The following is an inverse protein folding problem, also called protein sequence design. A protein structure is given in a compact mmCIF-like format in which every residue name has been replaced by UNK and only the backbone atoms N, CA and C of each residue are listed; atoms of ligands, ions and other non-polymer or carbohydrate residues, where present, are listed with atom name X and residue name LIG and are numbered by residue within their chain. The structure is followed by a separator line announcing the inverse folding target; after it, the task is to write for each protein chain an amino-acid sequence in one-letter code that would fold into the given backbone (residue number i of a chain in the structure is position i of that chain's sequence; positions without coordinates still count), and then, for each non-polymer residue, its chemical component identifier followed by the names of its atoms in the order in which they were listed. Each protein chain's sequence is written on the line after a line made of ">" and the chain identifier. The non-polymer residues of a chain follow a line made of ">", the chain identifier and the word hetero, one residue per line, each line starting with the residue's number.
data_IF_756885423444
#
_entry.id   IF_756885423444
#
_cell.length_a   1.000
_cell.length_b   1.000
_cell.length_c   1.000
_cell.angle_alpha   90.00
_cell.angle_beta   90.00
_cell.angle_gamma   90.00
#
_symmetry.space_group_name_H-M   'P 1'
#
loop_
_entity.id
_entity.type
_entity.pdbx_description
1 polymer ?
#
# COMPACT_ATOMS: atom_id res chain seq x y z
N UNK A 1 -49.16 28.06 -7.31
CA UNK A 1 -48.72 28.34 -6.17
C UNK A 1 -47.68 27.29 -5.31
N UNK A 2 -46.47 27.49 -5.59
CA UNK A 2 -44.95 26.62 -4.95
C UNK A 2 -44.71 27.58 -3.50
N UNK A 3 -44.57 26.16 -3.42
CA UNK A 3 -44.60 26.15 -1.41
C UNK A 3 -42.84 26.50 -1.09
N UNK A 4 -42.41 27.87 -1.25
CA UNK A 4 -40.33 27.59 -0.34
C UNK A 4 -40.83 26.82 0.77
N UNK A 5 -39.86 25.82 0.91
CA UNK A 5 -39.04 25.28 2.05
C UNK A 5 -38.06 26.17 2.46
N UNK A 6 -38.29 26.51 3.82
CA UNK A 6 -36.85 26.82 4.59
C UNK A 6 -35.77 26.04 4.98
N UNK A 7 -34.17 26.54 5.21
CA UNK A 7 -33.50 25.45 5.10
C UNK A 7 -32.92 25.28 6.66
N UNK A 8 -32.81 24.21 7.05
CA UNK A 8 -32.27 24.26 8.65
C UNK A 8 -31.07 24.36 9.25
N UNK A 9 -30.78 25.01 9.86
CA UNK A 9 -30.11 25.43 10.75
C UNK A 9 -28.78 24.34 10.78
N UNK A 10 -27.45 24.36 10.30
CA UNK A 10 -26.05 23.53 10.67
C UNK A 10 -25.72 23.72 12.16
N UNK A 11 -25.94 22.59 12.90
CA UNK A 11 -25.63 22.09 14.31
C UNK A 11 -24.24 21.87 14.31
N UNK A 12 -22.71 22.12 14.25
CA UNK A 12 -21.73 21.46 14.80
C UNK A 12 -21.77 21.17 16.30
N UNK A 13 -22.21 20.29 16.72
CA UNK A 13 -21.49 19.63 18.35
C UNK A 13 -20.31 18.81 18.22
N UNK A 14 -19.39 19.33 18.43
CA UNK A 14 -18.29 18.88 19.32
C UNK A 14 -18.37 17.73 20.02
N UNK A 15 -17.93 16.43 19.76
CA UNK A 15 -17.32 14.98 19.99
C UNK A 15 -16.05 14.77 19.74
N UNK A 16 -14.77 15.59 20.21
CA UNK A 16 -13.63 15.21 20.82
C UNK A 16 -13.77 13.94 20.88
N UNK A 17 -13.38 12.80 20.74
CA UNK A 17 -13.25 11.54 20.87
C UNK A 17 -11.88 11.81 21.64
N UNK A 18 -11.42 11.05 23.34
CA UNK A 18 -10.22 11.14 23.66
C UNK A 18 -9.50 9.47 22.81
N UNK A 19 -7.76 9.91 22.22
CA UNK A 19 -7.30 9.12 22.06
C UNK A 19 -7.25 8.02 23.38
N UNK A 20 -7.50 7.16 23.77
CA UNK A 20 -6.80 6.32 25.01
C UNK A 20 -6.42 4.73 24.33
N UNK A 21 -5.02 4.52 24.52
CA UNK A 21 -4.50 3.21 24.61
C UNK A 21 -3.50 3.17 23.51
N UNK A 22 -2.50 3.12 23.74
CA UNK A 22 -1.40 2.66 23.43
C UNK A 22 -0.64 1.57 24.14
N UNK A 23 -1.19 0.64 23.79
CA UNK A 23 -0.45 -1.22 23.97
C UNK A 23 0.25 -1.75 22.84
N UNK A 24 1.53 -1.14 23.14
CA UNK A 24 2.82 -1.81 22.35
C UNK A 24 3.05 -3.08 22.61
N UNK A 25 2.26 -3.82 22.29
CA UNK A 25 2.26 -5.69 22.28
C UNK A 25 3.83 -6.20 21.28
N UNK A 26 4.74 -6.39 22.30
CA UNK A 26 5.64 -6.85 21.35
C UNK A 26 5.19 -8.03 20.68
N UNK A 27 5.16 -8.65 20.07
CA UNK A 27 5.07 -9.75 19.38
C UNK A 27 6.53 -9.97 18.22
N UNK A 28 7.31 -10.69 18.80
CA UNK A 28 8.31 -11.10 18.11
C UNK A 28 7.46 -12.07 16.97
N UNK A 29 7.92 -11.78 15.85
CA UNK A 29 7.40 -12.48 14.63
C UNK A 29 8.67 -14.12 13.96
N UNK A 30 7.55 -15.14 14.93
CA UNK A 30 8.23 -16.24 14.05
C UNK A 30 8.62 -16.02 12.56
N UNK A 31 9.38 -17.02 12.41
CA UNK A 31 10.24 -16.49 10.72
C UNK A 31 9.07 -17.37 9.34
N UNK A 32 8.21 -17.60 9.75
CA UNK A 32 7.35 -18.72 8.76
C UNK A 32 6.15 -18.16 8.56
N UNK A 33 4.89 -17.22 9.14
CA UNK A 33 3.66 -16.93 8.20
C UNK A 33 4.43 -15.72 7.35
N UNK A 34 4.29 -15.99 6.01
CA UNK A 34 3.50 -14.98 5.22
C UNK A 34 2.40 -14.18 5.92
N UNK A 35 3.38 -12.90 5.97
CA UNK A 35 2.51 -11.35 5.81
C UNK A 35 2.88 -11.20 4.24
N UNK A 36 1.85 -11.52 3.59
CA UNK A 36 1.70 -11.39 2.21
C UNK A 36 2.69 -10.41 1.63
N UNK A 37 3.90 -10.62 0.99
CA UNK A 37 4.86 -9.66 1.10
C UNK A 37 4.46 -8.38 0.52
N UNK A 38 4.55 -7.04 0.96
CA UNK A 38 4.25 -5.93 0.55
C UNK A 38 5.60 -5.71 0.24
N UNK A 39 6.53 -6.41 -0.32
CA UNK A 39 7.46 -5.65 -1.12
C UNK A 39 8.01 -6.45 -1.80
N UNK A 40 9.10 -6.44 -2.72
CA UNK A 40 9.89 -7.31 -3.93
C UNK A 40 10.93 -8.15 -2.84
N UNK A 41 10.84 -9.29 -2.89
CA UNK A 41 11.76 -10.81 -2.43
C UNK A 41 13.68 -10.20 -2.58
N UNK A 42 13.29 -9.64 -4.09
CA UNK A 42 14.75 -9.39 -4.88
C UNK A 42 15.41 -8.01 -4.08
N UNK A 43 14.57 -7.38 -4.20
CA UNK A 43 15.45 -5.53 -3.98
C UNK A 43 14.66 -4.73 -2.85
N UNK A 44 13.77 -5.19 -1.67
CA UNK A 44 13.00 -4.60 -1.28
C UNK A 44 12.09 -3.82 -1.67
N UNK A 45 11.59 -2.98 -2.79
CA UNK A 45 10.75 -2.15 -3.51
C UNK A 45 9.15 -2.14 -2.27
N UNK A 46 9.23 -1.12 -1.50
CA UNK A 46 8.09 -1.39 -0.79
C UNK A 46 7.14 -0.46 -1.71
N UNK A 47 5.59 -0.47 -1.05
CA UNK A 47 4.63 0.97 -1.15
C UNK A 47 4.89 1.87 -1.10
N UNK A 48 4.31 2.99 -2.20
CA UNK A 48 5.59 5.00 -1.23
C UNK A 48 3.72 4.90 -1.54
N UNK A 49 3.52 6.13 -0.44
CA UNK A 49 2.60 6.98 -0.05
C UNK A 49 2.93 8.04 -1.07
N UNK A 50 2.06 8.72 -2.03
CA UNK A 50 1.95 9.98 -2.40
C UNK A 50 0.77 11.05 -2.58
N UNK A 51 0.76 11.82 -3.42
CA UNK A 51 -0.61 12.41 -3.81
C UNK A 51 -1.05 11.83 -5.11
N UNK A 52 -2.29 11.73 -5.22
CA UNK A 52 -2.95 11.53 -6.46
C UNK A 52 -2.74 12.53 -8.11
N UNK A 53 -2.02 12.07 -8.94
CA UNK A 53 -1.63 13.08 -9.79
C UNK A 53 -2.64 14.01 -10.16
N UNK A 54 -3.44 13.44 -10.71
CA UNK A 54 -4.51 13.66 -10.80
C UNK A 54 -5.30 14.99 -10.30
N UNK A 55 -5.26 14.93 -8.58
CA UNK A 55 -5.43 15.79 -7.75
C UNK A 55 -4.29 16.97 -7.51
N UNK A 56 -3.21 17.13 -8.16
CA UNK A 56 -1.80 17.17 -7.80
C UNK A 56 -1.96 18.99 -8.21
N UNK A 57 -2.42 18.87 -9.16
CA UNK A 57 -2.87 20.57 -10.11
C UNK A 57 -3.66 22.03 -9.39
N UNK A 58 -4.57 22.33 -9.80
CA UNK A 58 -5.06 23.49 -9.86
C UNK A 58 -6.21 23.51 -8.44
N UNK A 59 -6.35 21.78 -8.41
CA UNK A 59 -7.27 21.56 -6.96
C UNK A 59 -6.73 22.08 -5.88
N UNK A 60 -7.74 22.13 -4.92
CA UNK A 60 -7.94 23.04 -3.44
C UNK A 60 -7.25 22.02 -2.26
N UNK A 61 -7.64 20.64 -2.71
CA UNK A 61 -7.34 19.35 -1.77
C UNK A 61 -6.74 18.30 -2.62
N UNK A 62 -5.72 17.86 -2.27
CA UNK A 62 -4.71 17.02 -2.63
C UNK A 62 -5.38 15.68 -2.20
N UNK A 63 -5.89 14.42 -2.78
CA UNK A 63 -6.07 13.53 -2.60
C UNK A 63 -5.03 12.36 -2.32
N UNK A 64 -4.70 11.96 -1.10
CA UNK A 64 -3.53 11.03 -1.05
C UNK A 64 -3.70 9.32 -1.53
N UNK A 65 -3.11 8.88 -2.23
CA UNK A 65 -2.95 7.49 -2.81
C UNK A 65 -1.87 7.07 -2.18
N UNK A 66 -1.96 5.42 -2.35
CA UNK A 66 -0.85 4.43 -1.65
C UNK A 66 -0.56 4.10 -3.27
N UNK A 67 0.68 4.26 -4.01
CA UNK A 67 1.88 3.11 -4.61
C UNK A 67 2.30 1.97 -4.89
N UNK A 68 1.61 1.11 -4.83
CA UNK A 68 2.37 -0.17 -4.53
C UNK A 68 3.01 -0.81 -5.96
N UNK A 69 3.83 -1.31 -5.26
CA UNK A 69 5.04 -1.91 -6.64
C UNK A 69 4.37 -2.96 -7.35
N UNK A 70 4.27 -2.93 -8.47
CA UNK A 70 3.88 -4.30 -9.16
C UNK A 70 4.35 -5.36 -8.87
N UNK A 71 4.18 -6.21 -8.20
CA UNK A 71 4.85 -7.33 -7.18
C UNK A 71 3.78 -8.68 -8.21
N UNK A 72 4.88 -10.00 -8.76
CA UNK A 72 3.99 -10.53 -9.21
C UNK A 72 4.74 -12.34 -8.56
N UNK A 73 3.94 -13.13 -8.81
CA UNK A 73 4.79 -14.50 -8.46
C UNK A 73 5.74 -14.57 -9.35
N UNK A 74 7.00 -15.02 -8.87
CA UNK A 74 7.76 -15.03 -9.43
C UNK A 74 8.69 -16.78 -9.12
N UNK A 75 9.08 -17.70 -10.32
CA UNK A 75 9.78 -18.86 -9.58
C UNK A 75 11.08 -18.28 -9.95
N UNK A 76 11.83 -18.38 -9.10
CA UNK A 76 13.69 -18.36 -9.13
C UNK A 76 14.38 -19.36 -9.13
N UNK A 77 15.55 -20.08 -9.82
CA UNK A 77 16.13 -21.02 -9.47
C UNK A 77 17.74 -20.34 -8.53
N UNK A 78 18.27 -21.15 -7.30
CA UNK A 78 18.95 -20.62 -6.67
C UNK A 78 20.30 -21.29 -7.95
N UNK A 79 21.41 -21.03 -7.01
CA UNK A 79 22.50 -21.14 -7.50
C UNK A 79 23.08 -22.60 -7.38
N UNK A 80 21.91 -23.68 -6.49
CA UNK A 80 22.31 -24.80 -6.07
C UNK A 80 20.96 -26.06 -6.85
N UNK A 81 20.42 -24.90 -7.87
CA UNK A 81 19.49 -25.81 -8.71
C UNK A 81 17.98 -25.69 -7.95
N UNK A 82 17.83 -25.57 -6.70
CA UNK A 82 16.27 -25.26 -6.00
C UNK A 82 15.40 -24.14 -6.72
N UNK A 83 14.29 -24.58 -6.98
CA UNK A 83 13.47 -23.61 -7.69
C UNK A 83 12.32 -23.42 -6.27
N UNK A 84 12.57 -21.51 -5.92
CA UNK A 84 11.85 -21.28 -4.82
C UNK A 84 10.80 -20.47 -5.60
N UNK A 85 9.28 -20.08 -4.98
CA UNK A 85 8.53 -18.69 -5.44
C UNK A 85 8.51 -18.39 -4.67
N UNK A 86 8.77 -16.79 -5.09
CA UNK A 86 8.66 -15.47 -4.27
C UNK A 86 8.11 -14.60 -5.22
N UNK A 87 7.50 -13.28 -4.45
CA UNK A 87 6.63 -12.21 -4.87
C UNK A 87 8.10 -11.43 -5.00
N UNK A 88 8.33 -11.16 -6.75
CA UNK A 88 9.23 -10.34 -7.45
C UNK A 88 8.80 -9.25 -7.89
N UNK A 89 8.87 -8.27 -8.09
CA UNK A 89 8.49 -7.00 -8.83
C UNK A 89 8.92 -6.94 -10.71
N UNK A 90 8.23 -6.04 -11.73
CA UNK A 90 8.34 -6.25 -12.66
C UNK A 90 9.73 -5.78 -13.26
N UNK A 91 10.28 -5.46 -12.58
CA UNK A 91 11.85 -5.02 -12.86
C UNK A 91 13.15 -6.26 -12.63
N UNK A 92 12.98 -6.66 -11.88
CA UNK A 92 13.69 -8.10 -11.11
C UNK A 92 13.30 -9.05 -11.83
N UNK A 93 11.86 -9.26 -12.05
CA UNK A 93 12.43 -10.29 -13.35
C UNK A 93 12.18 -10.42 -14.45
N UNK A 94 12.34 -8.78 -14.78
CA UNK A 94 12.92 -8.50 -16.41
C UNK A 94 14.62 -8.86 -16.57
N UNK A 95 15.09 -8.64 -15.54
CA UNK A 95 16.79 -8.50 -15.34
C UNK A 95 17.00 -10.16 -14.88
N UNK A 96 16.12 -11.00 -14.13
CA UNK A 96 16.40 -12.43 -14.19
C UNK A 96 16.39 -13.00 -15.37
N UNK A 97 14.87 -12.28 -16.06
CA UNK A 97 14.91 -13.38 -17.19
C UNK A 97 16.17 -12.88 -18.59
N UNK A 98 16.53 -11.92 -18.36
CA UNK A 98 17.31 -11.02 -19.12
C UNK A 98 18.59 -11.85 -19.21
N UNK A 99 19.05 -12.65 -17.47
CA UNK A 99 20.21 -13.14 -17.49
C UNK A 99 20.13 -14.86 -17.90
N UNK A 100 19.25 -15.24 -17.61
CA UNK A 100 18.99 -16.48 -18.31
C UNK A 100 18.73 -17.09 -19.94
N UNK A 101 18.76 -15.87 -20.80
CA UNK A 101 18.72 -15.67 -22.36
C UNK A 101 20.16 -15.49 -22.60
#
# INVERSE_FOLDING_TARGET
>A
MLSYRPARPFQPDLLVRPRSGSAQSTIHPTPLEDIMARSCAICGKVSMGGFNPQSSGMNRVRAHRRYQPNLQPFTQRDNKGVATKLLACTRCRRTSLKSAK
#
